data_IF_443631313957
#
_entry.id   IF_443631313957
#
_cell.length_a   1.000
_cell.length_b   1.000
_cell.length_c   1.000
_cell.angle_alpha   90.00
_cell.angle_beta   90.00
_cell.angle_gamma   90.00
#
_symmetry.space_group_name_H-M   'P 1'
#
loop_
_entity.id
_entity.type
_entity.pdbx_description
1 polymer ?
#
# COMPACT_ATOMS: atom_id res chain seq x y z
N UNK A 1 11.93 17.79 -11.22
CA UNK A 1 12.61 16.42 -10.29
C UNK A 1 11.18 15.73 -9.98
N UNK A 2 11.26 14.26 -9.30
CA UNK A 2 10.23 13.69 -9.15
C UNK A 2 9.19 14.30 -8.40
N UNK A 3 7.99 13.99 -8.27
CA UNK A 3 6.72 15.10 -7.66
C UNK A 3 6.71 16.30 -7.56
N UNK A 4 6.85 16.90 -8.23
CA UNK A 4 6.77 18.95 -8.67
C UNK A 4 5.55 19.11 -8.48
N UNK A 5 4.53 18.20 -8.17
CA UNK A 5 3.31 18.92 -7.60
C UNK A 5 3.17 18.76 -6.08
N UNK A 6 4.27 18.46 -5.43
CA UNK A 6 3.91 18.61 -3.77
C UNK A 6 4.59 20.23 -3.93
N UNK A 7 5.69 20.87 -5.04
CA UNK A 7 6.27 22.10 -4.36
C UNK A 7 5.24 23.28 -3.87
N UNK A 8 6.35 23.77 -2.74
CA UNK A 8 5.39 24.27 -1.80
C UNK A 8 4.80 24.36 -0.96
N UNK A 9 4.55 22.49 -0.93
CA UNK A 9 2.86 21.96 0.08
C UNK A 9 4.01 22.16 1.83
N UNK A 10 4.94 21.79 1.65
CA UNK A 10 5.97 21.98 3.06
C UNK A 10 6.77 22.89 2.68
N UNK A 11 7.25 23.18 3.87
CA UNK A 11 8.23 24.51 4.53
C UNK A 11 9.67 24.34 4.51
N UNK A 12 9.99 22.30 3.91
CA UNK A 12 11.05 21.95 4.42
C UNK A 12 11.44 21.61 2.92
N UNK A 13 13.00 21.41 2.10
CA UNK A 13 13.00 20.91 0.73
C UNK A 13 11.95 19.24 0.91
N UNK A 14 12.63 18.60 -0.66
CA UNK A 14 11.52 17.39 -0.69
C UNK A 14 12.49 16.03 0.49
N UNK A 15 11.26 15.79 0.74
CA UNK A 15 12.14 14.70 1.30
C UNK A 15 11.76 13.23 0.53
N UNK A 16 13.43 12.65 0.29
CA UNK A 16 13.61 11.08 -0.11
C UNK A 16 13.70 10.08 1.15
N UNK A 17 12.49 9.46 0.57
CA UNK A 17 11.87 8.03 1.98
C UNK A 17 13.28 6.93 1.34
N UNK A 18 13.71 6.12 2.70
CA UNK A 18 14.72 5.30 2.60
C UNK A 18 13.71 3.80 2.42
N UNK A 19 12.68 4.13 3.51
CA UNK A 19 11.90 2.93 3.97
C UNK A 19 10.96 3.21 4.97
N UNK A 20 10.14 2.08 5.54
CA UNK A 20 8.80 2.57 6.29
C UNK A 20 9.20 1.06 7.21
N UNK A 21 8.45 1.40 8.38
CA UNK A 21 7.83 0.29 9.22
C UNK A 21 7.04 0.52 10.62
N UNK A 22 5.36 -0.16 10.30
CA UNK A 22 4.60 0.21 10.91
C UNK A 22 3.72 1.65 10.63
N UNK A 23 3.51 2.80 11.54
CA UNK A 23 3.07 4.38 11.39
C UNK A 23 4.20 5.13 10.54
N UNK A 24 5.77 4.55 10.91
CA UNK A 24 6.27 5.62 10.26
C UNK A 24 7.13 5.15 9.21
N UNK A 25 7.60 6.08 8.65
CA UNK A 25 8.98 6.63 7.48
C UNK A 25 10.10 7.02 7.83
N UNK A 26 11.18 6.78 7.18
CA UNK A 26 12.69 6.88 7.38
C UNK A 26 13.00 8.01 6.31
N UNK A 27 13.40 8.93 6.32
CA UNK A 27 14.20 9.49 4.96
C UNK A 27 15.66 8.81 5.08
N UNK A 28 16.85 9.03 3.79
CA UNK A 28 17.32 8.59 3.32
C UNK A 28 18.83 9.56 4.09
N UNK A 29 18.39 10.59 4.96
CA UNK A 29 18.94 11.40 5.88
C UNK A 29 19.08 10.82 7.59
N UNK A 30 18.20 9.81 7.56
CA UNK A 30 17.98 9.05 8.74
C UNK A 30 17.59 9.83 10.06
N UNK A 31 16.19 10.65 9.09
CA UNK A 31 15.15 11.44 10.31
C UNK A 31 14.06 10.24 10.16
N UNK A 32 12.84 9.83 11.26
CA UNK A 32 12.37 9.27 11.57
C UNK A 32 11.17 10.36 11.45
N UNK A 33 10.18 9.94 11.09
CA UNK A 33 8.58 10.82 10.80
C UNK A 33 7.33 9.56 10.83
N UNK A 34 6.76 10.21 11.82
CA UNK A 34 4.89 9.63 12.07
C UNK A 34 4.22 9.82 10.92
N UNK A 35 3.94 8.79 10.09
CA UNK A 35 3.18 8.78 8.57
C UNK A 35 1.44 9.69 9.08
N UNK A 36 1.39 10.82 9.04
CA UNK A 36 -0.05 11.34 9.16
C UNK A 36 -0.59 11.27 8.16
N UNK A 37 0.00 11.49 7.04
CA UNK A 37 -0.73 11.28 5.69
C UNK A 37 -0.86 10.22 4.98
N UNK A 38 -0.30 9.28 5.43
CA UNK A 38 -0.57 7.85 4.96
C UNK A 38 -0.39 7.58 3.73
N UNK A 39 0.39 7.98 3.03
CA UNK A 39 0.44 7.89 1.59
C UNK A 39 -0.80 8.34 1.10
N UNK A 40 -1.27 9.98 0.90
CA UNK A 40 -2.77 9.72 1.07
C UNK A 40 -3.45 8.76 0.80
N UNK A 41 -3.67 7.81 1.89
CA UNK A 41 -4.48 6.88 2.10
C UNK A 41 -4.17 5.30 1.91
N UNK A 42 -3.35 5.75 0.73
CA UNK A 42 -2.40 3.99 0.32
C UNK A 42 -1.98 3.45 0.52
N UNK A 43 -1.32 3.85 1.89
CA UNK A 43 -0.78 3.20 2.90
C UNK A 43 -1.42 2.86 4.20
N UNK A 44 -2.99 2.76 4.22
CA UNK A 44 -3.58 2.63 5.16
C UNK A 44 -3.32 1.67 6.53
N UNK A 45 -2.62 0.41 6.24
CA UNK A 45 -2.20 -0.27 7.16
C UNK A 45 -0.74 -0.24 7.82
N UNK A 46 -0.39 1.30 7.40
CA UNK A 46 0.83 1.16 7.74
C UNK A 46 2.12 0.28 6.79
N UNK A 47 3.54 0.19 6.87
CA UNK A 47 4.25 -0.40 6.10
C UNK A 47 4.88 -1.51 6.84
N UNK A 48 5.46 -2.27 5.61
CA UNK A 48 6.14 -3.58 6.40
C UNK A 48 5.02 -4.70 7.13
N UNK A 49 4.01 -4.64 6.70
CA UNK A 49 2.83 -5.56 7.57
C UNK A 49 3.28 -7.24 7.17
N UNK A 50 3.55 -7.88 7.88
CA UNK A 50 3.85 -9.58 7.06
C UNK A 50 2.89 -10.08 7.30
N UNK A 51 1.78 -9.94 7.38
CA UNK A 51 0.11 -10.64 7.30
C UNK A 51 -0.43 -9.99 5.57
N UNK A 52 0.30 -8.51 5.14
CA UNK A 52 -0.04 -8.02 3.97
C UNK A 52 1.06 -8.94 2.95
N UNK A 53 2.62 -8.49 3.52
CA UNK A 53 3.60 -8.80 2.22
C UNK A 53 4.05 -10.24 2.18
N UNK A 54 3.69 -11.02 3.66
CA UNK A 54 4.36 -12.45 3.17
C UNK A 54 2.89 -13.47 1.92
N UNK A 55 1.82 -12.53 1.92
CA UNK A 55 0.85 -13.41 1.12
C UNK A 55 1.25 -12.75 -0.16
N UNK A 56 1.64 -11.52 -0.44
CA UNK A 56 1.79 -10.96 -1.63
C UNK A 56 2.51 -11.45 -1.94
N UNK A 57 4.25 -11.18 -1.52
CA UNK A 57 5.39 -11.81 -2.47
C UNK A 57 5.27 -13.66 -2.51
N UNK A 58 4.20 -14.41 -1.43
CA UNK A 58 4.18 -15.76 -2.32
C UNK A 58 3.01 -15.73 -3.57
N UNK A 59 2.77 -14.65 -3.71
CA UNK A 59 1.35 -14.74 -4.89
C UNK A 59 2.25 -14.44 -6.00
N UNK A 60 2.82 -13.30 -6.13
CA UNK A 60 3.80 -12.43 -7.09
C UNK A 60 4.83 -13.72 -7.46
N UNK A 61 5.30 -14.87 -6.58
CA UNK A 61 6.30 -15.91 -7.19
C UNK A 61 5.41 -16.87 -7.83
N UNK A 62 4.13 -16.75 -7.74
CA UNK A 62 3.17 -18.26 -8.42
C UNK A 62 3.35 -17.23 -9.92
N UNK A 63 3.10 -15.86 -9.96
CA UNK A 63 2.95 -14.95 -11.33
C UNK A 63 2.13 -14.06 -10.71
N UNK A 64 2.55 -13.11 -10.96
CA UNK A 64 1.32 -11.73 -10.81
C UNK A 64 0.32 -11.34 -11.30
N UNK A 65 0.10 -11.80 -12.96
CA UNK A 65 -0.78 -11.44 -13.76
C UNK A 65 -1.67 -12.93 -14.25
N UNK A 66 -2.81 -12.99 -14.93
CA UNK A 66 -2.78 -14.19 -15.84
C UNK A 66 -3.58 -13.95 -16.84
N UNK A 67 -4.48 -12.60 -16.86
CA UNK A 67 -5.93 -12.39 -17.27
C UNK A 67 -6.71 -13.23 -17.49
N UNK A 68 -6.71 -14.51 -16.60
CA UNK A 68 -7.52 -15.58 -15.95
C UNK A 68 -7.98 -15.51 -14.65
N UNK A 69 -9.38 -15.84 -13.66
CA UNK A 69 -9.19 -15.96 -12.72
C UNK A 69 -8.28 -17.08 -11.39
N UNK A 70 -8.16 -16.84 -10.31
CA UNK A 70 -7.80 -17.54 -9.32
C UNK A 70 -8.18 -17.78 -7.93
N UNK A 71 -8.30 -19.19 -7.37
CA UNK A 71 -8.53 -19.35 -6.49
C UNK A 71 -9.30 -17.67 -5.03
N UNK A 72 -8.09 -17.29 -5.01
CA UNK A 72 -8.02 -15.50 -4.43
C UNK A 72 -8.85 -14.62 -4.88
N UNK A 73 -9.37 -14.83 -6.13
CA UNK A 73 -10.50 -13.91 -6.83
C UNK A 73 -11.67 -14.46 -6.26
N UNK A 74 -12.13 -15.77 -5.71
CA UNK A 74 -13.41 -15.84 -5.29
C UNK A 74 -13.34 -16.21 -4.21
N UNK A 75 -12.29 -15.62 -3.13
CA UNK A 75 -12.28 -14.96 -1.94
C UNK A 75 -12.67 -13.48 -1.66
N UNK A 76 -12.09 -13.44 -2.53
CA UNK A 76 -11.85 -11.93 -2.40
C UNK A 76 -13.24 -11.17 -2.86
N UNK A 77 -14.07 -11.93 -3.61
CA UNK A 77 -15.70 -11.47 -4.16
C UNK A 77 -16.48 -11.47 -3.05
N UNK A 78 -16.39 -13.02 -2.25
CA UNK A 78 -17.08 -12.78 -0.83
C UNK A 78 -16.47 -12.27 -0.07
N UNK A 79 -15.47 -11.66 0.53
CA UNK A 79 -15.29 -10.92 1.68
C UNK A 79 -15.39 -9.29 1.19
N UNK A 80 -15.30 -8.96 0.01
CA UNK A 80 -15.84 -7.90 -0.20
C UNK A 80 -17.70 -7.70 -0.28
N UNK A 81 -18.31 -8.78 -0.61
CA UNK A 81 -19.47 -8.79 -0.54
C UNK A 81 -20.13 -8.60 1.08
N UNK A 82 -19.51 -9.33 2.34
CA UNK A 82 -19.28 -9.10 3.43
C UNK A 82 -19.40 -7.68 4.08
N UNK A 83 -18.19 -7.40 3.57
CA UNK A 83 -17.68 -5.97 3.83
C UNK A 83 -18.83 -4.74 3.44
N UNK A 84 -19.13 -4.97 2.30
CA UNK A 84 -19.54 -3.65 1.62
C UNK A 84 -21.24 -3.96 1.41
N UNK A 85 -21.71 -4.95 1.86
CA UNK A 85 -23.26 -5.04 1.92
C UNK A 85 -23.70 -5.43 0.68
N UNK A 86 -23.24 -5.85 -0.62
CA UNK A 86 -23.65 -5.50 -2.01
C UNK A 86 -22.93 -7.18 -2.27
N UNK A 87 -23.96 -8.40 -3.09
CA UNK A 87 -23.68 -8.97 -3.19
C UNK A 87 -22.84 -9.76 -4.31
N UNK A 88 -22.34 -8.71 -5.57
CA UNK A 88 -21.78 -9.13 -6.49
C UNK A 88 -20.39 -7.89 -6.56
N UNK A 89 -19.38 -8.52 -6.84
CA UNK A 89 -18.29 -7.76 -7.41
C UNK A 89 -17.19 -8.44 -8.59
N UNK A 90 -17.02 -7.40 -9.87
CA UNK A 90 -15.98 -7.05 -10.53
C UNK A 90 -14.87 -6.86 -10.52
N UNK A 91 -13.81 -7.58 -10.85
CA UNK A 91 -12.25 -6.53 -11.14
C UNK A 91 -11.47 -7.37 -12.07
#
# INVERSE_FOLDING_TARGET
TPMSWMAGYYMHPQLYVAGGEGARFFDVDGNAYVDMNVADLSATLGYGIPAVEEPMVRQFRNGAHYLLPTEDAVVAAHSLGRLMGLPFWQF
#
